data_IF_596602193046
#
_entry.id   IF_596602193046
#
_cell.length_a   1.000
_cell.length_b   1.000
_cell.length_c   1.000
_cell.angle_alpha   90.00
_cell.angle_beta   90.00
_cell.angle_gamma   90.00
#
_symmetry.space_group_name_H-M   'P 1'
#
loop_
_entity.id
_entity.type
_entity.pdbx_description
1 polymer ?
#
# COMPACT_ATOMS: atom_id res chain seq x y z
N UNK A 1 -9.61 7.67 -18.02
CA UNK A 1 -10.08 8.78 -16.73
C UNK A 1 -9.56 10.36 -16.88
N UNK A 2 -7.69 10.31 -16.79
CA UNK A 2 -7.44 11.48 -16.43
C UNK A 2 -7.95 12.57 -17.88
N UNK A 3 -7.86 12.01 -19.11
CA UNK A 3 -7.92 12.91 -20.23
C UNK A 3 -9.04 13.45 -20.04
N UNK A 4 -10.62 12.32 -19.75
CA UNK A 4 -11.83 12.62 -19.55
C UNK A 4 -12.16 13.84 -18.16
N UNK A 5 -11.10 13.86 -17.64
CA UNK A 5 -11.42 14.60 -15.99
C UNK A 5 -11.01 15.67 -16.69
N UNK A 6 -10.05 16.14 -17.39
CA UNK A 6 -9.36 17.27 -17.92
C UNK A 6 -10.53 17.86 -18.95
N UNK A 7 -11.11 17.40 -19.94
CA UNK A 7 -11.88 17.36 -20.93
C UNK A 7 -13.04 18.55 -20.28
N UNK A 8 -13.80 17.99 -19.11
CA UNK A 8 -15.00 18.16 -18.03
C UNK A 8 -14.17 19.39 -17.12
N UNK A 9 -13.03 19.78 -17.17
CA UNK A 9 -12.28 20.56 -16.00
C UNK A 9 -12.52 19.90 -14.81
N UNK A 10 -12.28 19.19 -14.57
CA UNK A 10 -12.79 17.94 -13.00
C UNK A 10 -11.26 17.77 -12.26
N UNK A 11 -11.25 18.50 -10.98
CA UNK A 11 -10.21 17.68 -9.82
C UNK A 11 -10.07 16.28 -9.82
N UNK A 12 -9.30 16.14 -10.35
CA UNK A 12 -8.79 14.70 -9.56
C UNK A 12 -7.74 14.49 -8.59
N UNK A 13 -8.70 13.82 -7.41
CA UNK A 13 -8.62 13.10 -6.26
C UNK A 13 -7.84 11.76 -6.33
N UNK A 14 -6.70 11.24 -6.24
CA UNK A 14 -6.24 9.82 -6.44
C UNK A 14 -6.44 9.42 -4.96
N UNK A 15 -6.73 8.05 -5.01
CA UNK A 15 -6.50 7.50 -3.26
C UNK A 15 -5.57 6.49 -3.45
N UNK A 16 -4.64 6.98 -2.81
CA UNK A 16 -3.37 6.13 -3.18
C UNK A 16 -2.70 5.48 -1.26
N UNK A 17 -4.32 5.26 -0.53
CA UNK A 17 -4.01 4.63 0.37
C UNK A 17 -3.20 3.45 0.75
N UNK A 18 -2.79 2.54 -0.33
CA UNK A 18 -2.13 1.41 -0.52
C UNK A 18 -0.55 1.16 -1.06
N UNK A 19 -0.65 2.62 -1.01
CA UNK A 19 0.18 2.82 -2.44
C UNK A 19 1.72 3.49 -1.64
N UNK A 20 2.17 3.65 -0.85
CA UNK A 20 3.65 4.06 -0.22
C UNK A 20 4.53 3.28 0.77
N UNK A 21 5.81 3.09 -0.44
CA UNK A 21 5.72 3.55 -1.64
C UNK A 21 5.58 2.26 -2.67
N UNK A 22 4.76 2.97 -3.76
CA UNK A 22 4.76 1.96 -5.35
C UNK A 22 4.93 3.41 -6.46
N UNK A 23 5.46 2.89 -7.59
CA UNK A 23 5.55 3.25 -8.30
C UNK A 23 5.20 3.10 -9.81
N UNK A 24 5.03 3.74 -10.73
CA UNK A 24 4.62 3.30 -12.19
C UNK A 24 5.93 4.26 -13.63
N UNK A 25 5.97 3.80 -14.66
CA UNK A 25 6.67 4.38 -15.81
C UNK A 25 5.59 5.45 -16.19
N UNK A 26 5.55 6.40 -16.86
CA UNK A 26 4.49 6.69 -17.60
C UNK A 26 5.69 6.84 -18.92
N UNK A 27 4.86 5.43 -19.51
CA UNK A 27 4.74 5.29 -21.26
C UNK A 27 4.32 6.04 -21.93
N UNK A 28 3.62 7.41 -21.62
CA UNK A 28 3.90 8.49 -23.06
C UNK A 28 2.94 7.84 -24.43
N UNK A 29 1.69 7.89 -24.20
CA UNK A 29 0.78 7.85 -25.13
C UNK A 29 0.89 9.65 -24.81
N UNK A 30 1.90 10.05 -25.90
CA UNK A 30 2.21 11.87 -25.98
C UNK A 30 -0.08 11.60 -25.85
N UNK A 31 -0.83 12.38 -25.03
CA UNK A 31 -1.60 13.46 -25.55
C UNK A 31 -1.17 14.30 -26.61
N UNK A 32 -1.97 14.27 -27.84
CA UNK A 32 -1.42 15.70 -28.72
C UNK A 32 -2.03 16.82 -27.82
N UNK A 33 -1.82 17.39 -27.17
CA UNK A 33 -2.66 18.56 -26.56
C UNK A 33 -1.47 19.71 -26.24
N UNK A 34 -1.80 20.81 -27.42
CA UNK A 34 -2.11 21.93 -27.06
C UNK A 34 -1.48 22.81 -26.15
N UNK A 35 -0.26 22.67 -25.66
CA UNK A 35 0.48 23.70 -24.75
C UNK A 35 1.05 24.57 -25.31
N UNK A 36 0.79 25.87 -25.73
CA UNK A 36 1.73 27.02 -26.14
C UNK A 36 2.54 27.03 -24.94
N UNK A 37 3.79 26.84 -25.57
CA UNK A 37 5.44 27.11 -24.20
C UNK A 37 4.38 28.62 -23.90
N UNK A 38 4.75 28.66 -22.24
CA UNK A 38 5.26 29.56 -21.80
C UNK A 38 6.56 29.55 -21.69
N UNK A 39 7.39 30.36 -22.35
CA UNK A 39 8.35 30.32 -21.38
C UNK A 39 8.70 31.28 -20.46
N UNK A 40 8.95 30.33 -19.28
CA UNK A 40 9.63 30.88 -18.13
C UNK A 40 10.97 30.48 -17.33
N UNK A 41 11.79 31.45 -17.81
CA UNK A 41 13.21 31.02 -17.39
C UNK A 41 13.48 31.29 -15.58
N UNK A 42 13.29 29.88 -15.27
CA UNK A 42 13.59 29.30 -13.79
C UNK A 42 14.49 27.92 -14.40
N UNK A 43 16.21 28.12 -14.30
CA UNK A 43 16.44 27.38 -14.09
C UNK A 43 16.76 26.88 -12.29
N UNK A 44 16.15 25.34 -12.23
CA UNK A 44 16.01 24.70 -10.64
C UNK A 44 17.70 24.19 -10.50
N UNK A 45 18.42 24.71 -10.25
CA UNK A 45 19.39 24.87 -8.67
C UNK A 45 19.01 23.80 -7.87
N UNK A 46 19.63 22.35 -7.69
CA UNK A 46 19.58 21.41 -6.60
C UNK A 46 20.26 21.76 -5.62
N UNK A 47 20.12 22.68 -4.76
CA UNK A 47 20.99 23.25 -3.51
C UNK A 47 21.03 21.77 -2.75
N UNK A 48 21.92 21.31 -2.99
CA UNK A 48 22.09 20.40 -1.26
C UNK A 48 22.54 20.54 -0.28
N UNK A 49 21.45 21.04 0.82
CA UNK A 49 21.61 21.22 1.94
C UNK A 49 22.55 20.03 2.93
N UNK A 50 23.45 19.95 3.11
CA UNK A 50 24.24 19.30 4.37
C UNK A 50 23.79 19.59 5.27
N UNK A 51 23.12 19.18 6.70
CA UNK A 51 22.85 19.10 8.04
C UNK A 51 24.09 18.65 8.07
N UNK A 52 24.74 19.56 9.35
CA UNK A 52 26.10 19.51 10.02
C UNK A 52 25.11 20.04 11.16
N UNK A 53 25.40 18.64 11.88
CA UNK A 53 25.17 18.67 13.75
C UNK A 53 26.19 19.60 14.50
N UNK A 54 26.20 20.76 14.81
CA UNK A 54 26.69 21.41 15.24
C UNK A 54 26.94 20.66 16.82
N UNK A 55 27.22 20.15 17.61
CA UNK A 55 27.53 20.18 19.24
C UNK A 55 29.01 20.55 19.24
N UNK A 56 29.63 21.34 19.84
CA UNK A 56 30.78 21.39 20.91
C UNK A 56 31.61 20.51 21.32
N UNK A 57 32.67 19.83 21.92
CA UNK A 57 33.38 19.26 22.55
C UNK A 57 33.11 19.73 24.04
N UNK A 58 32.52 18.71 24.96
CA UNK A 58 33.35 18.25 26.26
C UNK A 58 34.44 17.69 26.46
N UNK A 59 35.52 18.22 27.24
CA UNK A 59 36.72 17.29 27.31
C UNK A 59 36.50 16.64 28.61
N UNK A 60 37.27 15.81 28.55
CA UNK A 60 38.40 14.71 29.84
C UNK A 60 38.80 13.85 29.93
N UNK A 61 40.06 13.54 29.37
CA UNK A 61 41.29 12.79 29.63
C UNK A 61 41.12 10.70 30.43
N UNK A 62 42.00 10.37 30.73
CA UNK A 62 43.13 10.09 29.39
C UNK A 62 43.75 8.71 29.40
N UNK A 63 43.88 7.75 28.23
CA UNK A 63 45.12 7.05 28.35
C UNK A 63 45.08 5.74 27.48
N UNK A 64 46.31 5.53 26.81
CA UNK A 64 46.32 4.32 25.43
C UNK A 64 46.94 2.89 25.69
N UNK A 65 46.06 1.99 25.57
CA UNK A 65 47.19 0.76 25.23
C UNK A 65 46.82 0.09 24.04
N UNK A 66 47.39 0.10 23.01
CA UNK A 66 48.19 -0.97 21.91
C UNK A 66 47.85 -2.29 21.68
N UNK A 67 47.50 -2.74 21.04
CA UNK A 67 47.79 -3.83 20.69
C UNK A 67 46.31 -4.42 19.43
N UNK A 68 48.32 -5.19 18.20
CA UNK A 68 47.62 -5.65 17.25
C UNK A 68 46.95 -7.20 17.29
N UNK A 69 46.10 -7.99 16.77
CA UNK A 69 47.09 -8.94 16.08
C UNK A 69 46.30 -9.30 14.32
N UNK A 70 47.17 -9.56 13.86
CA UNK A 70 47.59 -11.02 12.72
C UNK A 70 46.36 -11.32 12.28
N UNK A 71 46.20 -10.73 10.70
CA UNK A 71 45.37 -12.18 9.43
C UNK A 71 45.89 -13.45 9.83
N UNK A 72 44.77 -14.09 9.89
CA UNK A 72 44.57 -15.41 9.72
C UNK A 72 43.26 -15.52 8.77
N UNK A 73 43.99 -15.85 7.13
CA UNK A 73 43.38 -16.40 5.95
C UNK A 73 42.73 -17.55 6.39
N UNK A 74 41.43 -17.98 6.55
CA UNK A 74 40.85 -19.31 5.93
C UNK A 74 39.54 -18.66 4.75
N UNK A 75 40.18 -19.44 3.25
CA UNK A 75 39.22 -19.49 2.64
C UNK A 75 38.32 -20.88 2.76
N UNK A 76 36.88 -21.03 2.89
CA UNK A 76 36.46 -22.25 2.21
C UNK A 76 35.49 -21.86 0.52
N UNK A 77 35.90 -22.71 0.02
CA UNK A 77 34.93 -23.28 -0.83
C UNK A 77 34.04 -22.77 -1.44
N UNK A 78 34.10 -22.19 -3.02
CA UNK A 78 32.86 -22.13 -3.93
C UNK A 78 31.74 -23.14 -3.96
N UNK A 79 30.42 -22.93 -3.32
CA UNK A 79 29.43 -23.44 -3.24
C UNK A 79 28.34 -22.38 -4.08
N UNK A 80 28.61 -23.07 -5.82
CA UNK A 80 27.47 -22.10 -6.48
C UNK A 80 25.80 -22.17 -6.14
N UNK A 81 25.14 -22.02 -5.52
CA UNK A 81 23.91 -21.53 -4.96
C UNK A 81 23.51 -20.55 -6.32
N UNK A 82 23.60 -20.72 -7.39
CA UNK A 82 22.98 -19.57 -8.36
C UNK A 82 21.22 -19.34 -7.53
N UNK A 83 21.37 -18.53 -6.72
CA UNK A 83 20.05 -17.64 -6.04
C UNK A 83 19.28 -16.93 -7.27
N UNK A 84 17.95 -17.09 -7.74
CA UNK A 84 17.09 -16.50 -8.59
C UNK A 84 17.62 -14.88 -8.28
N UNK A 85 18.02 -14.04 -9.49
CA UNK A 85 17.90 -12.23 -9.05
C UNK A 85 16.86 -11.79 -8.54
N UNK A 86 17.39 -11.54 -6.96
CA UNK A 86 16.74 -10.49 -6.14
C UNK A 86 17.43 -9.25 -7.05
N UNK A 87 16.95 -8.44 -7.87
CA UNK A 87 17.61 -7.23 -8.03
C UNK A 87 17.33 -6.48 -7.07
N UNK A 88 18.30 -5.83 -6.27
CA UNK A 88 17.89 -5.09 -5.53
C UNK A 88 17.24 -3.98 -5.88
N UNK A 89 16.29 -3.09 -5.44
CA UNK A 89 15.63 -1.79 -6.00
C UNK A 89 16.26 -1.05 -5.92
N UNK A 90 16.49 -0.14 -6.65
CA UNK A 90 17.35 1.64 -6.84
C UNK A 90 16.20 1.84 -5.61
N UNK A 91 17.03 2.82 -4.77
CA UNK A 91 16.23 3.69 -4.05
C UNK A 91 15.36 5.11 -4.58
N UNK A 92 14.51 5.56 -4.44
CA UNK A 92 13.91 6.24 -4.46
C UNK A 92 14.43 7.45 -5.67
N UNK A 93 15.53 8.23 -5.23
CA UNK A 93 15.98 9.12 -6.08
C UNK A 93 16.51 8.42 -7.83
N UNK A 94 17.11 7.36 -7.15
CA UNK A 94 17.56 6.42 -8.53
C UNK A 94 16.25 5.65 -9.16
N UNK A 95 15.03 5.46 -8.92
CA UNK A 95 13.92 5.48 -9.59
C UNK A 95 13.56 6.46 -10.16
N UNK A 96 13.38 7.80 -9.74
CA UNK A 96 12.95 8.92 -10.21
C UNK A 96 13.66 9.24 -11.28
N UNK A 97 15.14 9.30 -11.13
CA UNK A 97 16.06 9.37 -12.05
C UNK A 97 15.83 8.54 -13.53
N UNK A 98 15.37 7.28 -13.01
CA UNK A 98 14.77 6.30 -14.64
C UNK A 98 13.18 6.62 -14.58
N UNK A 99 13.04 7.57 -14.62
CA UNK A 99 11.58 7.27 -15.58
C UNK A 99 10.65 6.92 -14.91
N UNK A 100 10.53 6.24 -13.40
CA UNK A 100 9.77 6.26 -12.54
C UNK A 100 8.81 7.22 -12.03
N UNK A 101 7.85 7.07 -11.41
CA UNK A 101 6.81 8.31 -10.92
C UNK A 101 6.36 7.68 -9.79
N UNK A 102 6.28 7.98 -8.82
CA UNK A 102 5.43 7.91 -7.33
C UNK A 102 3.87 7.58 -7.65
N UNK A 103 3.15 6.85 -7.45
CA UNK A 103 1.69 6.79 -6.93
C UNK A 103 1.22 7.90 -6.29
N UNK A 104 0.12 8.60 -6.68
CA UNK A 104 0.04 10.02 -5.98
C UNK A 104 0.80 11.39 -7.20
N UNK A 105 1.63 11.39 -7.54
CA UNK A 105 2.10 12.20 -8.18
C UNK A 105 1.60 13.16 -9.48
N UNK A 106 0.43 12.30 -10.16
CA UNK A 106 0.18 13.18 -11.56
C UNK A 106 -1.84 13.67 -11.22
N UNK A 107 -2.02 13.42 -9.52
CA UNK A 107 -3.11 13.82 -9.49
C UNK A 107 -3.41 15.05 -8.90
N UNK A 108 -4.47 15.84 -8.40
CA UNK A 108 -4.34 17.28 -8.26
C UNK A 108 -4.31 17.38 -6.71
N UNK A 109 -5.11 16.10 -6.23
CA UNK A 109 -5.04 15.75 -4.74
C UNK A 109 -4.47 14.37 -4.73
N UNK A 110 -3.94 13.55 -3.81
CA UNK A 110 -3.43 12.43 -3.40
C UNK A 110 -3.85 11.74 -2.01
N UNK A 111 -4.31 11.21 -1.97
CA UNK A 111 -4.76 10.79 -0.48
C UNK A 111 -4.07 9.24 -0.45
N UNK A 112 -3.09 9.67 1.29
CA UNK A 112 -2.66 8.38 1.63
C UNK A 112 -3.50 7.91 2.93
N UNK A 113 -3.43 6.32 3.45
CA UNK A 113 -3.67 6.08 5.10
C UNK A 113 -2.40 5.60 5.47
N UNK A 114 -2.63 6.02 6.81
CA UNK A 114 -1.70 5.31 7.75
C UNK A 114 -2.38 4.62 9.19
N UNK A 115 -3.00 3.75 8.64
CA UNK A 115 -4.09 2.74 9.54
C UNK A 115 -2.90 1.91 10.18
N UNK A 116 -3.03 1.05 11.52
CA UNK A 116 -2.70 0.65 11.82
C UNK A 116 -1.61 -0.86 10.69
N UNK A 117 -2.38 -0.96 9.60
CA UNK A 117 -2.24 -2.13 9.12
C UNK A 117 -1.72 -2.00 7.69
N UNK A 118 -1.31 -0.44 7.19
CA UNK A 118 -0.75 -0.09 6.17
C UNK A 118 0.79 0.01 5.69
N UNK A 119 1.34 -0.42 4.92
CA UNK A 119 2.68 -0.11 4.26
C UNK A 119 3.93 0.48 5.44
N UNK A 120 3.30 1.97 5.67
CA UNK A 120 3.34 2.88 6.64
C UNK A 120 2.46 2.58 7.94
N UNK A 121 2.86 3.07 9.24
CA UNK A 121 1.67 3.53 9.66
C UNK A 121 1.69 4.78 10.94
N UNK A 122 0.49 5.34 11.30
CA UNK A 122 0.48 6.52 12.19
C UNK A 122 -0.60 5.83 13.87
N UNK A 123 -0.44 4.68 13.59
CA UNK A 123 -1.54 3.99 14.41
C UNK A 123 -2.80 4.08 13.82
N UNK A 124 -3.23 5.59 13.88
CA UNK A 124 -4.50 5.93 12.85
C UNK A 124 -3.92 7.00 11.89
N UNK A 125 -4.01 7.52 11.33
CA UNK A 125 -4.01 8.50 10.32
C UNK A 125 -4.17 8.82 8.62
N UNK A 126 -3.74 9.55 7.84
CA UNK A 126 -3.90 9.93 6.48
C UNK A 126 -2.94 11.13 6.58
N UNK A 127 -2.74 11.67 5.26
CA UNK A 127 -1.92 12.70 4.42
C UNK A 127 -2.69 12.79 3.05
N UNK A 128 -3.37 13.74 3.07
CA UNK A 128 -3.58 14.65 1.70
C UNK A 128 -2.21 15.31 1.04
N UNK A 129 -1.93 15.09 -0.45
CA UNK A 129 -1.03 15.64 -0.95
C UNK A 129 -1.23 16.35 -2.33
N UNK A 130 -0.46 17.82 -2.38
CA UNK A 130 -0.57 18.57 -3.33
C UNK A 130 0.22 19.42 -4.11
N UNK A 131 0.33 19.58 -4.94
CA UNK A 131 1.23 20.65 -5.53
C UNK A 131 0.21 21.95 -5.56
N UNK A 132 -0.75 22.28 -5.26
CA UNK A 132 -1.43 23.50 -5.57
C UNK A 132 -1.33 24.01 -4.36
N UNK A 133 -1.00 25.33 -4.03
CA UNK A 133 -0.95 25.73 -2.65
C UNK A 133 -2.46 26.03 -2.21
N UNK A 134 -3.31 26.95 -3.50
CA UNK A 134 -4.76 27.00 -2.91
C UNK A 134 -5.38 25.75 -2.23
N UNK A 135 -4.69 24.69 -2.70
CA UNK A 135 -5.92 23.49 -2.59
C UNK A 135 -4.91 22.75 -1.20
N UNK A 136 -3.92 23.15 -0.74
CA UNK A 136 -3.18 22.73 0.38
C UNK A 136 -3.75 23.80 1.51
N UNK A 137 -3.97 25.13 1.01
CA UNK A 137 -4.20 25.97 2.22
C UNK A 137 -5.88 25.79 2.78
N UNK A 138 -6.77 25.67 1.52
CA UNK A 138 -8.18 25.09 1.92
C UNK A 138 -8.00 23.86 2.55
N UNK A 139 -7.25 22.84 2.42
CA UNK A 139 -6.85 21.34 3.37
C UNK A 139 -6.81 21.86 4.83
N UNK A 140 -6.16 22.99 5.05
CA UNK A 140 -5.12 23.04 6.65
C UNK A 140 -6.67 23.88 7.31
N UNK A 141 -7.33 25.08 6.53
CA UNK A 141 -8.22 25.47 7.15
C UNK A 141 -9.76 24.21 7.18
N UNK A 142 -9.87 24.08 6.61
CA UNK A 142 -10.79 22.67 6.59
C UNK A 142 -10.78 21.62 7.41
N UNK A 143 -9.51 21.17 7.77
CA UNK A 143 -9.03 19.95 8.95
C UNK A 143 -9.18 20.60 10.41
N UNK A 144 -9.17 21.64 10.57
CA UNK A 144 -9.27 22.14 12.22
C UNK A 144 -10.20 23.25 11.95
N UNK A 145 -11.46 23.08 11.91
CA UNK A 145 -12.78 23.72 12.34
C UNK A 145 -13.10 24.80 11.34
N UNK A 146 -12.24 25.22 10.58
CA UNK A 146 -12.54 26.08 9.01
C UNK A 146 -11.47 27.55 9.93
N UNK A 147 -10.44 27.54 10.96
CA UNK A 147 -9.79 28.47 11.26
C UNK A 147 -8.91 29.45 10.24
N UNK A 148 -9.18 30.36 10.01
CA UNK A 148 -7.95 31.43 9.72
C UNK A 148 -6.74 31.41 9.55
N UNK A 149 -5.61 31.38 8.76
CA UNK A 149 -4.57 31.01 9.27
C UNK A 149 -3.84 32.06 9.78
N UNK A 150 -4.15 32.93 10.03
CA UNK A 150 -3.36 33.96 11.22
C UNK A 150 -4.13 33.76 12.60
N UNK A 151 -4.93 32.78 12.69
CA UNK A 151 -5.21 32.44 13.96
C UNK A 151 -4.11 31.25 14.56
N UNK A 152 -2.73 30.94 13.46
CA UNK A 152 -1.39 29.79 14.36
C UNK A 152 -0.59 31.08 14.74
N UNK A 153 -1.09 32.41 14.45
CA UNK A 153 0.15 33.77 15.16
C UNK A 153 -0.20 33.79 16.41
N UNK A 154 -0.85 32.93 16.82
CA UNK A 154 -1.35 32.74 18.76
C UNK A 154 -0.50 32.36 19.06
N UNK A 155 0.38 31.60 18.75
CA UNK A 155 1.18 30.52 19.15
C UNK A 155 3.09 31.44 19.12
N UNK A 156 3.08 32.84 18.84
CA UNK A 156 4.15 33.62 18.98
C UNK A 156 3.74 34.61 19.67
N UNK A 157 4.68 35.12 20.42
CA UNK A 157 5.08 36.50 21.03
C UNK A 157 3.91 37.88 20.91
N UNK A 158 3.63 38.12 19.62
CA UNK A 158 2.47 38.80 19.35
C UNK A 158 1.34 38.42 19.20
N UNK A 159 0.78 36.97 19.61
CA UNK A 159 -0.69 36.28 19.17
C UNK A 159 -1.24 37.30 20.27
N UNK A 160 -2.46 37.71 19.16
CA UNK A 160 -3.81 37.91 19.88
C UNK A 160 -4.71 36.69 19.84
N UNK A 161 -5.69 36.71 21.07
CA UNK A 161 -6.86 35.88 21.19
C UNK A 161 -7.32 35.38 20.07
N UNK A 162 -7.62 36.65 19.08
CA UNK A 162 -8.74 36.77 17.87
C UNK A 162 -8.29 35.63 17.07
N UNK A 163 -9.20 34.83 16.60
CA UNK A 163 -9.44 34.00 15.09
C UNK A 163 -11.40 34.05 14.60
N UNK A 164 -11.03 33.88 13.63
CA UNK A 164 -12.33 33.96 12.46
C UNK A 164 -12.59 32.43 11.99
N UNK A 165 -13.58 31.64 12.22
CA UNK A 165 -14.39 31.01 10.92
C UNK A 165 -14.36 31.42 9.83
N UNK A 166 -13.66 30.86 9.07
CA UNK A 166 -14.32 31.48 7.47
C UNK A 166 -14.71 30.06 6.70
N UNK A 167 -15.05 28.93 7.23
CA UNK A 167 -15.63 27.75 6.55
C UNK A 167 -16.30 26.70 7.51
N UNK A 168 -16.92 26.10 7.34
CA UNK A 168 -17.70 25.08 8.09
C UNK A 168 -16.41 23.86 8.09
N UNK A 169 -15.47 24.38 8.66
CA UNK A 169 -14.83 23.21 8.72
C UNK A 169 -14.64 21.84 9.57
N UNK A 170 -14.02 20.69 9.20
CA UNK A 170 -13.79 19.52 10.03
C UNK A 170 -13.07 19.22 11.50
N UNK A 171 -12.99 18.48 12.27
CA UNK A 171 -11.93 18.00 13.48
C UNK A 171 -10.91 16.83 12.69
N UNK A 172 -9.82 17.04 11.87
CA UNK A 172 -9.15 15.94 11.03
C UNK A 172 -7.37 16.32 11.21
N UNK A 173 -7.00 17.29 12.43
CA UNK A 173 -5.95 17.21 12.22
C UNK A 173 -4.78 16.04 13.05
N UNK A 174 -4.03 16.05 12.78
CA UNK A 174 -3.09 14.66 13.10
C UNK A 174 -2.48 15.54 14.73
N UNK A 175 -2.52 14.72 15.85
CA UNK A 175 -1.75 14.62 16.65
C UNK A 175 0.11 14.58 16.51
N UNK A 176 0.98 15.00 17.27
CA UNK A 176 1.65 14.69 17.35
C UNK A 176 2.69 13.86 17.57
N UNK A 177 1.94 13.36 18.54
CA UNK A 177 2.24 11.75 18.96
C UNK A 177 2.29 10.96 17.56
N UNK A 178 1.10 10.88 16.62
CA UNK A 178 1.00 10.44 15.63
C UNK A 178 1.95 10.32 14.54
N UNK A 179 2.36 11.42 14.74
CA UNK A 179 3.18 12.09 13.19
C UNK A 179 4.65 11.84 13.68
N UNK A 180 4.99 11.36 15.07
CA UNK A 180 6.52 11.11 15.53
C UNK A 180 6.38 10.13 15.23
N UNK A 181 5.47 8.90 15.09
CA UNK A 181 5.22 7.47 15.29
C UNK A 181 5.78 7.04 13.50
N UNK A 182 5.14 8.39 12.53
CA UNK A 182 5.37 8.56 11.12
C UNK A 182 6.66 8.90 10.54
N UNK A 183 7.20 9.88 11.24
CA UNK A 183 8.67 10.27 10.12
C UNK A 183 9.70 8.56 11.17
N UNK A 184 9.40 8.29 12.01
CA UNK A 184 10.04 6.99 12.16
C UNK A 184 9.34 6.21 11.52
N UNK A 185 8.81 5.86 10.50
CA UNK A 185 8.14 4.94 9.56
C UNK A 185 8.60 5.20 8.11
N UNK A 186 8.81 6.27 8.16
CA UNK A 186 8.38 6.90 6.70
C UNK A 186 10.46 6.37 6.21
N UNK A 187 11.43 6.91 7.72
CA UNK A 187 13.07 6.64 7.71
C UNK A 187 12.94 4.83 7.50
N UNK A 188 11.73 3.86 7.42
CA UNK A 188 11.83 2.66 7.31
C UNK A 188 11.08 1.95 5.89
N UNK A 189 10.77 2.84 5.25
CA UNK A 189 9.59 2.70 4.38
C UNK A 189 10.16 1.93 3.06
N UNK A 190 11.32 2.07 2.32
CA UNK A 190 12.18 1.60 1.61
C UNK A 190 12.44 0.07 2.17
N UNK A 191 12.99 0.39 3.32
CA UNK A 191 13.22 -1.32 3.97
C UNK A 191 12.47 -2.04 3.76
N UNK A 192 10.83 -1.67 4.57
CA UNK A 192 10.07 -2.38 4.37
C UNK A 192 9.37 -2.62 2.97
N UNK A 193 9.35 -1.72 2.07
CA UNK A 193 8.98 -2.29 0.39
C UNK A 193 9.72 -3.24 0.31
N UNK A 194 11.30 -2.86 0.33
CA UNK A 194 12.16 -4.14 -0.19
C UNK A 194 11.54 -5.69 0.53
N UNK A 195 11.15 -5.49 1.86
CA UNK A 195 11.10 -6.83 2.40
C UNK A 195 9.83 -7.69 2.13
N UNK A 196 8.89 -6.32 1.83
CA UNK A 196 7.57 -7.18 0.89
C UNK A 196 7.62 -7.35 -0.68
N UNK A 197 8.52 -6.66 -1.11
CA UNK A 197 8.81 -7.40 -2.13
C UNK A 197 9.52 -8.98 -2.52
N UNK A 198 10.09 -9.68 -1.58
CA UNK A 198 11.08 -10.42 -1.61
C UNK A 198 10.28 -11.43 -0.81
N UNK A 199 9.01 -11.31 -0.18
CA UNK A 199 8.25 -12.12 0.50
C UNK A 199 7.43 -12.73 -0.18
N UNK A 200 6.69 -11.72 -1.06
CA UNK A 200 5.84 -11.85 -2.52
C UNK A 200 6.25 -12.44 -3.46
N UNK A 201 8.13 -12.26 -3.92
CA UNK A 201 8.59 -13.38 -4.79
C UNK A 201 8.54 -14.48 -4.28
N UNK A 202 8.81 -14.81 -3.10
CA UNK A 202 8.77 -16.51 -2.53
C UNK A 202 7.83 -16.86 -2.14
N UNK A 203 5.94 -16.00 -1.59
CA UNK A 203 5.11 -16.73 -2.23
C UNK A 203 4.93 -17.26 -3.35
N UNK A 204 5.02 -16.18 -4.57
CA UNK A 204 5.52 -16.85 -6.38
C UNK A 204 5.93 -17.77 -6.52
N UNK A 205 7.43 -18.10 -6.29
CA UNK A 205 7.99 -19.03 -6.42
C UNK A 205 7.51 -20.57 -6.23
N UNK A 206 6.54 -19.95 -5.21
CA UNK A 206 6.17 -21.48 -4.35
C UNK A 206 4.95 -21.92 -4.68
N UNK A 207 4.26 -20.82 -5.06
CA UNK A 207 2.72 -21.34 -5.44
C UNK A 207 2.85 -21.26 -7.38
N UNK A 208 3.89 -21.06 -7.63
CA UNK A 208 3.50 -20.93 -9.44
C UNK A 208 2.96 -22.39 -9.89
N UNK A 209 3.25 -23.38 -9.24
CA UNK A 209 2.83 -24.41 -9.97
C UNK A 209 1.47 -24.94 -9.34
N UNK A 210 0.62 -24.30 -8.54
CA UNK A 210 -1.01 -24.71 -7.83
C UNK A 210 -1.76 -24.28 -8.81
N UNK A 211 -1.87 -25.32 -9.64
CA UNK A 211 -2.96 -24.96 -10.90
C UNK A 211 -4.45 -24.59 -10.49
N UNK A 212 -4.35 -24.65 -9.14
CA UNK A 212 -6.10 -24.36 -8.59
C UNK A 212 -5.98 -22.75 -7.93
N UNK A 213 -5.19 -22.01 -7.84
CA UNK A 213 -4.76 -20.72 -7.61
C UNK A 213 -4.60 -19.83 -8.52
N UNK A 214 -5.14 -18.53 -8.46
CA UNK A 214 -4.35 -17.54 -8.97
C UNK A 214 -3.28 -16.68 -8.89
N UNK A 215 -2.30 -16.16 -8.80
CA UNK A 215 -1.39 -15.64 -8.23
C UNK A 215 -1.39 -14.00 -8.52
N UNK A 216 -1.13 -13.33 -7.75
CA UNK A 216 -1.01 -11.72 -8.41
C UNK A 216 -0.09 -11.41 -8.95
N UNK A 217 -0.95 -10.40 -10.52
CA UNK A 217 0.49 -10.23 -11.51
C UNK A 217 0.47 -8.48 -11.35
N UNK A 218 1.80 -8.09 -11.54
CA UNK A 218 2.36 -7.23 -11.50
C UNK A 218 3.14 -7.14 -12.82
N UNK A 219 2.58 -5.65 -13.38
CA UNK A 219 3.18 -5.64 -14.72
C UNK A 219 4.03 -4.79 -15.09
N UNK A 220 5.16 -4.81 -15.86
CA UNK A 220 6.32 -4.50 -16.32
C UNK A 220 6.94 -2.73 -15.98
N UNK A 221 5.79 -2.42 -15.71
CA UNK A 221 5.71 -0.47 -16.00
C UNK A 221 5.11 -0.22 -14.53
N UNK A 222 5.35 -1.05 -13.22
CA UNK A 222 4.47 -1.18 -12.12
C UNK A 222 6.01 -1.55 -11.21
N UNK A 223 6.18 -0.92 -10.06
CA UNK A 223 6.21 -1.01 -8.97
C UNK A 223 5.22 -1.10 -7.89
N UNK A 224 5.08 -2.15 -7.35
CA UNK A 224 4.05 -2.29 -6.96
C UNK A 224 4.15 -2.08 -5.06
N UNK A 225 3.41 -1.80 -4.28
CA UNK A 225 3.58 -1.73 -2.94
C UNK A 225 3.59 -2.75 -2.20
N UNK A 226 3.13 -3.99 -2.37
CA UNK A 226 2.72 -4.88 -1.81
C UNK A 226 2.05 -4.96 0.02
N UNK A 227 1.53 -4.11 -0.10
CA UNK A 227 0.53 -3.59 0.83
C UNK A 227 -0.52 -5.21 1.57
N UNK A 228 -1.16 -5.93 0.03
CA UNK A 228 -1.77 -6.71 0.42
C UNK A 228 -1.45 -8.24 -0.97
N UNK A 229 -1.08 -9.16 -0.29
CA UNK A 229 -0.89 -10.82 -1.39
C UNK A 229 -2.52 -11.68 -1.32
N UNK A 230 -3.11 -10.74 -2.54
CA UNK A 230 -4.41 -11.07 -2.64
C UNK A 230 -3.97 -12.60 -4.13
N UNK A 231 -4.56 -13.61 -3.48
CA UNK A 231 -4.65 -15.03 -4.50
C UNK A 231 -6.40 -15.33 -4.94
N UNK A 232 -6.03 -15.71 -6.02
CA UNK A 232 -7.71 -16.34 -6.31
C UNK A 232 -7.66 -17.35 -6.00
N UNK A 233 -8.63 -17.95 -5.59
CA UNK A 233 -9.08 -19.66 -5.69
C UNK A 233 -9.75 -19.81 -6.85
N UNK A 234 -9.66 -20.99 -7.92
CA UNK A 234 -9.92 -21.73 -8.97
C UNK A 234 -11.34 -22.65 -8.35
N UNK A 235 -12.16 -22.53 -8.10
CA UNK A 235 -13.60 -22.96 -7.29
C UNK A 235 -13.87 -23.92 -8.25
N UNK A 236 -14.27 -23.77 -9.71
CA UNK A 236 -14.34 -24.90 -10.47
C UNK A 236 -13.38 -26.30 -10.26
N UNK A 237 -12.22 -25.99 -9.77
CA UNK A 237 -11.47 -26.52 -9.70
C UNK A 237 -11.12 -27.49 -8.08
N UNK A 238 -11.96 -27.13 -6.71
CA UNK A 238 -11.79 -27.29 -5.94
C UNK A 238 -13.48 -27.85 -5.11
N UNK A 239 -13.18 -28.69 -4.39
CA UNK A 239 -14.50 -29.27 -3.66
C UNK A 239 -15.31 -28.69 -2.44
N UNK A 240 -14.34 -27.66 -2.27
CA UNK A 240 -14.46 -26.70 -0.68
C UNK A 240 -14.55 -25.12 -1.47
N UNK A 241 -15.44 -24.14 -0.85
CA UNK A 241 -16.03 -23.66 -0.95
C UNK A 241 -14.72 -22.34 -0.70
N UNK A 242 -14.47 -20.56 -0.55
CA UNK A 242 -13.76 -19.95 0.29
C UNK A 242 -13.95 -19.32 1.58
N UNK A 243 -14.91 -19.73 2.08
CA UNK A 243 -14.90 -19.63 3.21
C UNK A 243 -14.21 -21.02 4.15
N UNK A 244 -14.67 -22.14 3.84
CA UNK A 244 -14.18 -23.32 3.94
C UNK A 244 -12.41 -23.46 3.96
N UNK A 245 -12.20 -22.96 2.57
CA UNK A 245 -10.49 -22.67 2.47
C UNK A 245 -10.15 -21.99 3.59
N UNK A 246 -11.16 -20.52 4.35
CA UNK A 246 -10.29 -19.45 5.04
C UNK A 246 -10.38 -20.52 6.15
N UNK A 247 -11.58 -21.11 6.61
CA UNK A 247 -11.64 -22.01 7.85
C UNK A 247 -10.28 -23.02 8.17
N UNK A 248 -9.77 -23.70 7.19
CA UNK A 248 -8.91 -24.61 6.93
C UNK A 248 -7.20 -24.03 6.91
N UNK A 249 -7.17 -22.96 6.64
CA UNK A 249 -6.01 -21.70 6.75
C UNK A 249 -6.06 -21.07 8.50
N UNK A 250 -7.16 -20.66 8.93
CA UNK A 250 -7.52 -20.72 10.58
C UNK A 250 -6.85 -21.70 11.43
N UNK A 251 -7.97 -22.99 11.09
CA UNK A 251 -7.13 -24.40 12.16
C UNK A 251 -5.89 -24.80 11.85
N UNK A 252 -5.16 -23.84 10.80
CA UNK A 252 -3.59 -23.69 10.94
C UNK A 252 -2.65 -22.91 11.24
N UNK A 253 -3.67 -21.94 12.00
CA UNK A 253 -2.79 -20.54 12.11
C UNK A 253 -2.64 -19.67 11.85
N UNK A 254 -3.24 -20.15 10.37
CA UNK A 254 -2.91 -18.67 9.38
C UNK A 254 -3.80 -18.01 9.80
N UNK A 255 -3.86 -16.84 9.63
CA UNK A 255 -4.44 -15.34 9.44
C UNK A 255 -4.77 -15.28 8.17
N UNK A 256 -6.19 -15.11 7.99
CA UNK A 256 -6.27 -14.46 6.11
C UNK A 256 -7.35 -13.21 6.51
N UNK A 257 -7.95 -12.89 4.92
CA UNK A 257 -8.56 -11.79 5.08
C UNK A 257 -9.31 -11.68 3.54
N UNK A 258 -10.37 -11.07 3.30
CA UNK A 258 -10.89 -10.71 2.01
C UNK A 258 -10.92 -9.27 1.55
N UNK A 259 -10.08 -8.80 1.01
CA UNK A 259 -10.32 -7.18 0.27
C UNK A 259 -11.15 -7.54 -1.19
N UNK A 260 -12.41 -6.96 -1.33
CA UNK A 260 -13.10 -6.36 -0.56
C UNK A 260 -14.22 -6.98 -1.04
N UNK A 261 -15.39 -6.95 -0.17
CA UNK A 261 -17.03 -6.88 -0.53
C UNK A 261 -16.92 -6.26 -1.50
N UNK A 262 -17.69 -5.82 -2.55
CA UNK A 262 -18.03 -5.07 -3.55
C UNK A 262 -19.42 -4.56 -3.04
N UNK A 263 -18.91 -3.04 -2.86
CA UNK A 263 -19.97 -1.74 -2.04
C UNK A 263 -21.82 -2.32 -3.10
N UNK A 264 -21.44 -2.42 -3.94
CA UNK A 264 -22.96 -3.09 -4.42
C UNK A 264 -23.59 -4.06 -3.86
N UNK A 265 -23.06 -4.64 -3.14
CA UNK A 265 -23.27 -6.03 -2.45
C UNK A 265 -24.00 -5.58 -0.87
N UNK A 266 -23.62 -4.70 -0.38
CA UNK A 266 -24.10 -4.09 1.20
C UNK A 266 -25.16 -3.66 1.43
N UNK A 267 -26.27 -3.96 2.00
CA UNK A 267 -27.35 -3.86 2.56
C UNK A 267 -27.41 -2.31 2.12
N UNK A 268 -26.61 -1.36 2.72
CA UNK A 268 -27.09 0.04 2.84
C UNK A 268 -27.07 0.93 0.90
N UNK A 269 -25.99 -0.14 0.18
CA UNK A 269 -25.87 0.22 -1.03
C UNK A 269 -27.46 -0.28 -2.05
N UNK A 270 -27.87 -1.12 -1.38
CA UNK A 270 -28.97 -1.80 -2.43
C UNK A 270 -29.94 -0.94 -1.47
N UNK A 271 -30.59 -0.37 -0.37
CA UNK A 271 -31.32 0.30 0.38
C UNK A 271 -31.62 1.33 -0.13
N UNK A 272 -30.50 2.22 -0.41
CA UNK A 272 -29.96 3.63 -0.74
C UNK A 272 -30.59 3.90 -2.05
N UNK A 273 -29.75 2.82 -3.01
CA UNK A 273 -29.14 3.58 -4.10
C UNK A 273 -29.76 2.29 -5.45
N UNK A 274 -30.59 1.23 -5.14
CA UNK A 274 -31.18 0.57 -5.63
C UNK A 274 -30.13 -0.92 -6.43
N UNK A 275 -28.78 -1.06 -5.65
CA UNK A 275 -27.97 -1.47 -6.17
C UNK A 275 -28.36 -3.39 -6.32
N UNK A 276 -27.93 -3.74 -6.98
CA UNK A 276 -28.31 -5.24 -7.02
C UNK A 276 -26.60 -5.62 -7.52
N UNK A 277 -26.29 -7.32 -6.78
CA UNK A 277 -25.05 -7.79 -7.37
C UNK A 277 -24.73 -7.93 -8.69
N UNK A 278 -25.66 -8.08 -9.63
CA UNK A 278 -25.85 -7.87 -11.43
C UNK A 278 -25.51 -6.89 -12.03
N UNK A 279 -25.24 -5.49 -11.07
CA UNK A 279 -25.32 -4.22 -11.81
C UNK A 279 -23.38 -4.20 -12.04
N UNK A 280 -22.69 -5.02 -11.44
CA UNK A 280 -21.34 -5.23 -11.66
C UNK A 280 -20.46 -6.49 -11.32
N UNK A 281 -21.62 -7.03 -12.31
CA UNK A 281 -20.94 -8.47 -12.32
C UNK A 281 -19.63 -8.91 -12.48
N UNK A 282 -18.58 -8.28 -12.59
CA UNK A 282 -17.21 -8.91 -12.68
C UNK A 282 -16.60 -8.66 -10.85
N UNK A 283 -17.26 -7.89 -10.25
CA UNK A 283 -16.78 -7.66 -8.93
C UNK A 283 -17.46 -8.66 -8.35
N UNK A 284 -18.48 -8.97 -8.16
CA UNK A 284 -19.44 -9.69 -8.01
C UNK A 284 -19.03 -11.04 -7.88
N UNK A 285 -18.57 -11.60 -9.50
CA UNK A 285 -18.21 -12.89 -9.26
C UNK A 285 -16.54 -13.35 -8.50
N UNK A 286 -15.94 -11.91 -9.16
CA UNK A 286 -14.38 -12.29 -8.26
C UNK A 286 -14.39 -12.56 -6.82
N UNK A 287 -15.33 -11.90 -6.33
CA UNK A 287 -15.64 -11.69 -4.63
C UNK A 287 -15.61 -13.18 -4.40
N UNK A 288 -16.59 -14.28 -4.43
CA UNK A 288 -16.26 -16.07 -3.95
C UNK A 288 -14.46 -16.58 -4.01
N UNK A 289 -13.83 -15.94 -4.67
CA UNK A 289 -12.31 -16.12 -5.20
C UNK A 289 -11.50 -16.23 -4.38
N UNK A 290 -11.04 -14.69 -3.95
CA UNK A 290 -10.50 -13.61 -3.21
C UNK A 290 -9.88 -13.88 -2.15
N UNK A 291 -8.88 -14.34 -1.64
CA UNK A 291 -8.14 -14.69 -0.74
C UNK A 291 -6.72 -13.66 -0.28
N UNK A 292 -6.83 -12.99 1.27
CA UNK A 292 -5.59 -12.52 1.28
C UNK A 292 -4.80 -13.28 2.27
N UNK A 293 -3.75 -13.46 1.45
CA UNK A 293 -2.32 -14.06 2.71
C UNK A 293 -1.93 -12.99 3.50
N UNK A 294 -1.08 -13.58 4.33
CA UNK A 294 -0.21 -12.78 5.48
C UNK A 294 0.89 -11.97 4.64
N UNK A 295 1.43 -10.56 5.05
CA UNK A 295 2.37 -9.97 4.37
C UNK A 295 2.44 -8.78 5.23
N UNK A 296 3.98 -9.08 5.94
CA UNK A 296 4.15 -7.72 6.79
C UNK A 296 5.67 -7.95 6.60
N UNK A 297 6.30 -6.93 7.10
CA UNK A 297 8.18 -6.72 7.03
C UNK A 297 8.76 -7.84 7.90
N UNK A 298 7.82 -8.28 8.69
CA UNK A 298 8.39 -9.13 10.21
C UNK A 298 8.39 -10.96 9.70
N UNK A 299 7.88 -11.27 8.75
CA UNK A 299 7.48 -12.13 8.44
C UNK A 299 8.93 -13.11 7.89
N UNK A 300 8.89 -13.94 8.22
CA UNK A 300 10.42 -15.20 7.92
C UNK A 300 10.05 -15.46 6.60
N UNK A 301 11.24 -16.63 6.37
CA UNK A 301 11.39 -17.20 4.84
C UNK A 301 10.34 -18.12 5.79
N UNK A 302 10.55 -18.95 7.10
CA UNK A 302 9.72 -20.26 7.38
C UNK A 302 8.53 -19.55 7.27
N UNK A 303 7.58 -18.44 7.81
CA UNK A 303 6.26 -18.35 7.82
C UNK A 303 5.71 -18.22 6.99
N UNK A 304 6.35 -17.38 5.60
CA UNK A 304 5.76 -17.55 4.11
C UNK A 304 6.02 -19.36 3.84
N UNK A 305 6.90 -20.11 3.89
CA UNK A 305 7.12 -21.41 3.36
C UNK A 305 6.13 -22.26 4.10
N UNK A 306 5.19 -22.47 5.52
CA UNK A 306 4.48 -22.62 6.30
C UNK A 306 3.02 -22.31 5.60
N UNK A 307 2.99 -21.24 5.24
CA UNK A 307 1.79 -21.01 4.14
C UNK A 307 1.49 -21.18 2.95
N UNK A 308 2.56 -21.21 2.55
CA UNK A 308 2.95 -21.92 1.33
C UNK A 308 2.41 -23.23 0.91
N UNK A 309 3.17 -24.14 2.03
CA UNK A 309 2.61 -25.83 2.10
C UNK A 309 1.25 -26.07 3.06
N UNK A 310 0.72 -25.41 3.30
CA UNK A 310 -0.71 -25.06 4.28
C UNK A 310 -1.44 -24.94 3.27
N UNK A 311 -1.10 -24.05 1.94
CA UNK A 311 -2.33 -23.83 1.20
C UNK A 311 -2.61 -25.27 0.25
N UNK A 312 -1.03 -25.77 -0.23
CA UNK A 312 -0.76 -26.76 -1.10
C UNK A 312 -1.69 -28.09 -0.72
N UNK A 313 -1.43 -28.60 0.95
CA UNK A 313 -2.04 -29.33 1.37
C UNK A 313 -3.77 -29.15 1.45
N UNK A 314 -4.09 -27.90 1.83
CA UNK A 314 -5.75 -27.82 1.42
C UNK A 314 -6.00 -28.46 0.11
N UNK A 315 -5.31 -27.42 -1.20
CA UNK A 315 -5.45 -27.62 -1.93
C UNK A 315 -4.93 -29.35 -2.63
N UNK A 316 -4.27 -29.93 -2.35
CA UNK A 316 -4.02 -31.76 -2.87
C UNK A 316 -5.16 -32.25 -1.84
N UNK A 317 -5.51 -32.10 -0.57
CA UNK A 317 -6.94 -32.89 -0.16
C UNK A 317 -8.42 -32.44 -0.96
N UNK A 318 -8.52 -31.18 -1.49
CA UNK A 318 -9.70 -30.80 -1.36
C UNK A 318 -9.71 -30.67 -3.81
N UNK A 319 -8.69 -30.85 -3.53
CA UNK A 319 -8.64 -30.87 -5.10
C UNK A 319 -9.77 -31.49 -6.02
N UNK A 320 -10.76 -31.18 -6.98
CA UNK A 320 -11.51 -31.76 -7.98
C UNK A 320 -10.84 -32.29 -9.07
N UNK A 321 -11.03 -33.84 -9.23
CA UNK A 321 -10.60 -34.62 -10.35
C UNK A 321 -11.78 -34.77 -11.22
N UNK A 322 -11.49 -33.83 -11.89
CA UNK A 322 -11.72 -33.70 -13.10
C UNK A 322 -11.80 -35.10 -14.19
N UNK A 323 -12.71 -35.71 -14.13
CA UNK A 323 -12.66 -36.80 -15.71
C UNK A 323 -13.99 -35.76 -16.29
N UNK A 324 -12.87 -35.56 -17.66
CA UNK A 324 -13.71 -34.46 -19.03
C UNK A 324 -14.73 -33.47 -18.14
N UNK A 325 -14.65 -32.44 -18.30
CA UNK A 325 -15.91 -31.49 -18.88
C UNK A 325 -17.15 -31.58 -18.68
N UNK A 326 -17.72 -31.11 -17.45
CA UNK A 326 -19.12 -31.05 -17.21
C UNK A 326 -19.44 -29.39 -16.70
N UNK A 327 -20.11 -28.35 -17.47
CA UNK A 327 -20.49 -27.00 -17.29
C UNK A 327 -20.39 -26.70 -15.73
N UNK A 328 -20.33 -25.42 -15.53
CA UNK A 328 -20.11 -25.02 -14.53
C UNK A 328 -21.72 -24.73 -13.91
N UNK A 329 -22.22 -25.27 -13.39
CA UNK A 329 -23.22 -24.94 -12.19
C UNK A 329 -23.58 -23.80 -10.80
N UNK A 330 -23.76 -23.01 -10.83
CA UNK A 330 -23.43 -22.29 -10.32
C UNK A 330 -23.62 -22.55 -8.46
N UNK A 331 -22.70 -22.63 -7.60
CA UNK A 331 -22.75 -22.65 -6.33
C UNK A 331 -24.21 -21.84 -5.73
N UNK A 332 -25.03 -22.42 -5.04
CA UNK A 332 -25.88 -22.10 -4.12
C UNK A 332 -24.80 -20.95 -2.92
N UNK A 333 -24.87 -19.83 -2.70
CA UNK A 333 -24.47 -19.65 -1.60
C UNK A 333 -24.83 -19.39 -0.02
N UNK A 334 -23.93 -19.33 1.12
CA UNK A 334 -24.63 -19.67 2.15
C UNK A 334 -25.99 -18.39 2.29
N UNK A 335 -27.22 -18.25 2.99
CA UNK A 335 -27.80 -17.54 3.28
C UNK A 335 -27.50 -17.13 4.30
N UNK A 336 -26.74 -15.67 4.58
CA UNK A 336 -26.53 -14.87 5.29
C UNK A 336 -27.85 -14.47 6.25
N UNK A 337 -28.02 -15.48 7.49
CA UNK A 337 -29.13 -14.91 8.10
C UNK A 337 -29.23 -13.37 8.25
N UNK A 338 -30.33 -13.08 8.19
CA UNK A 338 -30.73 -11.46 8.52
C UNK A 338 -30.74 -11.18 9.51
N UNK A 339 -30.10 -11.88 10.89
CA UNK A 339 -29.99 -11.31 12.03
C UNK A 339 -28.52 -10.89 12.75
N UNK A 340 -28.58 -9.44 12.72
CA UNK A 340 -27.61 -8.93 13.70
C UNK A 340 -28.54 -8.83 14.46
N UNK A 341 -27.82 -8.87 15.91
CA UNK A 341 -28.65 -8.32 16.88
C UNK A 341 -28.77 -7.34 17.18
N UNK A 342 -29.84 -6.42 17.04
CA UNK A 342 -30.35 -4.96 17.46
C UNK A 342 -29.61 -5.01 18.84
N UNK A 343 -28.90 -3.77 18.74
CA UNK A 343 -28.41 -3.25 19.39
C UNK A 343 -29.24 -2.24 20.20
N UNK A 344 -29.59 -2.22 21.05
CA UNK A 344 -30.79 -1.99 22.19
C UNK A 344 -29.91 -0.42 22.95
#
# INVERSE_FOLDING_TARGET
MRSLARRHNLKIVEDAAHCCPAYYKDNGKKAEDGRQKIEDSGQWSVVSGQWSADRGPISNLPSPISHLPSTINHQPSTINHATPYINPQPSTLNLLNNGWLPVGSPADISCYSFYANKTITTGEGGMACTANDEYADRMRIMSLHGISRDAWKRYTTEGSWYYEIIAPGFKYNMADIAAAIGLQQLRKAEVFHRRRIELAGQYRERLNEVEEIVLPQVRPDRIHSWHLYVIRLKLDRLNIDRAQFIEELTRRGVGTSVHWMPLHMHPYYGKTYGYAPEDLPMAWALYPEIITLPLYPNMTEGDVEYVCESIKDIVSRNRRWTAAKTSPHPFPFPQWGTGWPEVG
#
